data_IF_263048728184
#
_entry.id   IF_263048728184
#
_cell.length_a   1.000
_cell.length_b   1.000
_cell.length_c   1.000
_cell.angle_alpha   90.00
_cell.angle_beta   90.00
_cell.angle_gamma   90.00
#
_symmetry.space_group_name_H-M   'P 1'
#
loop_
_entity.id
_entity.type
_entity.pdbx_description
1 polymer ?
#
# COMPACT_ATOMS: atom_id res chain seq x y z
N UNK A 1 -16.32 12.40 -16.56
CA UNK A 1 -14.68 11.19 -17.14
C UNK A 1 -13.70 12.51 -16.79
N UNK A 2 -12.64 12.10 -15.50
CA UNK A 2 -11.84 12.88 -15.12
C UNK A 2 -10.78 12.64 -16.43
N UNK A 3 -10.16 13.94 -17.01
CA UNK A 3 -8.89 14.25 -17.63
C UNK A 3 -8.23 13.17 -17.15
N UNK A 4 -7.05 12.38 -17.97
CA UNK A 4 -6.55 11.19 -17.90
C UNK A 4 -5.28 12.36 -17.27
N UNK A 5 -4.68 12.12 -16.40
CA UNK A 5 -3.46 13.07 -16.07
C UNK A 5 -1.97 12.43 -17.14
N UNK A 6 -1.50 13.75 -17.44
CA UNK A 6 -0.43 13.52 -18.59
C UNK A 6 0.66 12.45 -17.85
N UNK A 7 0.63 12.65 -16.38
CA UNK A 7 1.33 11.91 -15.99
C UNK A 7 1.09 10.28 -15.20
N UNK A 8 1.95 9.32 -15.25
CA UNK A 8 1.95 8.08 -14.46
C UNK A 8 1.31 8.30 -12.76
N UNK A 9 0.43 7.43 -12.55
CA UNK A 9 0.33 7.90 -11.21
C UNK A 9 1.45 7.16 -10.23
N UNK A 10 1.90 6.55 -10.96
CA UNK A 10 3.51 5.79 -9.87
C UNK A 10 4.45 5.64 -11.63
N UNK A 11 5.64 6.05 -11.49
CA UNK A 11 6.65 5.97 -12.34
C UNK A 11 7.79 5.58 -11.90
N UNK A 12 8.46 4.79 -12.48
CA UNK A 12 10.04 4.18 -12.37
C UNK A 12 10.68 3.83 -13.26
N UNK A 13 11.92 4.77 -12.99
CA UNK A 13 13.18 4.52 -13.89
C UNK A 13 14.21 3.99 -13.29
N UNK A 14 14.70 2.88 -14.29
CA UNK A 14 16.25 2.27 -13.67
C UNK A 14 16.63 2.21 -12.41
N UNK A 15 15.82 1.65 -11.72
CA UNK A 15 15.50 1.44 -10.05
C UNK A 15 16.00 -0.16 -9.81
N UNK A 16 17.11 0.31 -9.15
CA UNK A 16 18.29 -0.34 -8.58
C UNK A 16 18.20 -0.92 -6.81
N UNK A 17 18.26 -2.33 -6.25
CA UNK A 17 17.97 -2.14 -5.32
C UNK A 17 18.21 -3.02 -4.59
N UNK A 18 18.29 -3.79 -2.76
CA UNK A 18 18.42 -5.08 -2.39
C UNK A 18 18.52 -4.62 -1.12
N UNK A 19 19.31 -5.57 -0.07
CA UNK A 19 19.02 -5.82 0.99
C UNK A 19 20.82 -5.76 1.58
N UNK A 20 21.26 -4.78 2.09
CA UNK A 20 23.09 -4.69 2.67
C UNK A 20 23.94 -4.76 1.39
N UNK A 21 24.72 -5.62 0.97
CA UNK A 21 25.36 -5.62 0.03
C UNK A 21 25.04 -6.44 -1.43
N UNK A 22 23.74 -7.08 -0.92
CA UNK A 22 23.02 -7.94 -2.46
C UNK A 22 22.31 -6.93 -3.31
N UNK A 23 21.98 -7.04 -4.32
CA UNK A 23 21.81 -6.49 -5.14
C UNK A 23 20.41 -7.42 -5.52
N UNK A 24 19.64 -7.07 -5.91
CA UNK A 24 18.11 -7.81 -5.79
C UNK A 24 17.12 -7.17 -7.25
N UNK A 25 16.83 -5.51 -7.26
CA UNK A 25 16.35 -5.05 -8.43
C UNK A 25 17.73 -4.70 -8.99
N UNK A 26 17.24 -4.45 -10.43
CA UNK A 26 18.32 -4.67 -11.74
C UNK A 26 17.34 -3.53 -12.48
N UNK A 27 17.81 -2.47 -12.99
CA UNK A 27 17.45 -1.38 -14.05
C UNK A 27 16.22 -1.85 -14.27
N UNK A 28 15.01 -1.89 -13.17
CA UNK A 28 13.53 -1.88 -13.32
C UNK A 28 13.25 -0.39 -13.44
N UNK A 29 12.05 -0.27 -14.99
CA UNK A 29 11.69 0.33 -15.41
C UNK A 29 10.59 0.16 -15.77
N UNK A 30 9.75 0.90 -15.59
CA UNK A 30 7.72 0.57 -15.36
C UNK A 30 6.50 2.02 -14.94
N UNK A 31 5.48 2.27 -15.46
CA UNK A 31 4.85 3.40 -15.39
C UNK A 31 3.52 2.44 -14.79
N UNK A 32 2.74 2.97 -14.08
CA UNK A 32 1.41 2.75 -13.98
C UNK A 32 0.78 4.32 -14.13
N UNK A 33 -0.68 3.47 -14.53
CA UNK A 33 -1.27 5.14 -14.94
C UNK A 33 -2.69 5.08 -13.94
N UNK A 34 -3.48 6.12 -13.96
CA UNK A 34 -4.66 6.52 -12.95
C UNK A 34 -5.51 4.86 -13.27
N UNK A 35 -6.01 4.96 -12.42
CA UNK A 35 -7.35 3.79 -12.84
C UNK A 35 -6.71 2.45 -12.87
N UNK A 36 -5.33 2.01 -13.34
CA UNK A 36 -5.56 0.55 -13.93
C UNK A 36 -5.07 -0.10 -12.67
N UNK A 37 -5.33 -1.67 -13.04
CA UNK A 37 -4.75 -2.78 -11.69
C UNK A 37 -3.44 -3.21 -12.68
N UNK A 38 -2.00 -3.05 -12.09
CA UNK A 38 -0.54 -3.29 -12.41
C UNK A 38 -0.31 -4.49 -11.51
N UNK A 39 -0.08 -5.73 -12.21
CA UNK A 39 0.17 -6.80 -11.39
C UNK A 39 2.03 -7.50 -11.57
N UNK A 40 2.51 -7.86 -10.88
CA UNK A 40 3.79 -7.88 -11.20
C UNK A 40 3.91 -9.48 -10.82
N UNK A 41 4.17 -10.21 -11.70
CA UNK A 41 4.23 -11.79 -11.88
C UNK A 41 5.94 -12.19 -11.98
N UNK A 42 5.59 -13.74 -10.96
CA UNK A 42 7.14 -13.99 -10.55
C UNK A 42 7.34 -15.18 -9.82
N UNK A 43 8.21 -16.15 -9.95
CA UNK A 43 8.77 -16.96 -9.06
C UNK A 43 9.00 -16.04 -7.42
N UNK A 44 9.03 -17.05 -6.37
CA UNK A 44 9.19 -16.38 -5.25
C UNK A 44 10.62 -15.99 -5.58
N UNK A 45 11.20 -15.42 -4.30
CA UNK A 45 12.28 -14.55 -4.43
C UNK A 45 13.13 -13.92 -5.46
N UNK A 46 12.18 -13.75 -6.87
CA UNK A 46 12.71 -12.37 -7.86
C UNK A 46 12.41 -10.99 -7.43
N UNK A 47 12.36 -11.21 -6.19
CA UNK A 47 12.17 -9.12 -6.05
C UNK A 47 11.23 -8.56 -6.10
N UNK A 48 10.06 -9.06 -6.27
CA UNK A 48 8.48 -8.84 -6.44
C UNK A 48 8.26 -7.66 -4.64
N UNK A 49 8.72 -8.50 -3.87
CA UNK A 49 8.38 -7.87 -2.11
C UNK A 49 9.41 -6.69 -2.37
N UNK A 50 10.79 -6.59 -2.64
CA UNK A 50 12.01 -5.88 -2.63
C UNK A 50 11.42 -4.78 -3.60
N UNK A 51 11.03 -4.51 -4.66
CA UNK A 51 10.33 -3.61 -5.34
C UNK A 51 9.52 -2.91 -4.52
N UNK A 52 8.41 -3.71 -4.19
CA UNK A 52 7.08 -2.51 -3.53
C UNK A 52 7.67 -2.09 -2.58
N UNK A 53 8.93 -2.41 -1.66
CA UNK A 53 9.34 -2.58 -0.35
C UNK A 53 10.15 -0.95 -0.67
N UNK A 54 10.93 -1.06 -1.92
CA UNK A 54 11.91 0.22 -2.21
C UNK A 54 11.26 1.38 -2.62
N UNK A 55 9.98 1.14 -3.55
CA UNK A 55 9.22 1.96 -4.34
C UNK A 55 8.51 2.95 -3.00
N UNK A 56 8.33 2.23 -1.91
CA UNK A 56 7.86 2.75 -0.54
C UNK A 56 8.58 3.17 0.19
N UNK A 57 9.84 3.33 0.33
CA UNK A 57 10.64 4.13 0.81
C UNK A 57 11.14 3.43 2.23
N UNK A 58 10.52 1.60 2.46
CA UNK A 58 10.91 0.80 2.99
C UNK A 58 12.56 0.64 2.91
N UNK A 59 13.19 0.21 2.10
CA UNK A 59 13.80 -0.44 1.46
C UNK A 59 15.10 1.05 0.47
N UNK A 60 16.17 1.43 1.10
CA UNK A 60 16.62 2.04 0.40
C UNK A 60 16.65 2.19 -1.58
N UNK A 61 16.62 2.91 -2.41
CA UNK A 61 17.03 2.48 -3.40
C UNK A 61 18.56 2.91 -3.77
N UNK A 62 19.19 1.69 -4.34
CA UNK A 62 20.79 2.14 -4.94
C UNK A 62 20.80 3.33 -6.02
N UNK A 63 20.31 3.03 -6.65
CA UNK A 63 20.18 4.02 -8.21
C UNK A 63 18.67 4.17 -8.67
N UNK A 64 18.61 4.96 -9.81
CA UNK A 64 17.23 5.12 -10.61
C UNK A 64 16.10 6.40 -9.66
N UNK A 65 15.40 6.15 -10.02
CA UNK A 65 14.17 6.90 -9.63
C UNK A 65 13.06 6.59 -9.64
N UNK A 66 12.06 7.28 -8.75
CA UNK A 66 10.55 6.35 -8.02
C UNK A 66 10.07 7.75 -8.30
N UNK A 67 8.59 8.52 -9.07
CA UNK A 67 7.90 9.19 -8.92
C UNK A 67 5.68 8.79 -8.52
N UNK A 68 5.69 9.73 -8.07
CA UNK A 68 3.84 9.60 -7.80
C UNK A 68 3.53 10.63 -8.23
N UNK A 69 2.63 10.69 -9.12
CA UNK A 69 1.76 11.78 -9.69
C UNK A 69 2.82 13.02 -10.40
N UNK A 70 3.86 12.33 -10.32
CA UNK A 70 5.19 13.35 -11.63
C UNK A 70 6.17 13.82 -10.41
N UNK A 71 5.49 13.91 -8.76
CA UNK A 71 6.47 14.16 -7.94
C UNK A 71 7.91 13.21 -8.03
N UNK A 72 9.03 13.41 -7.58
CA UNK A 72 9.96 12.64 -7.36
C UNK A 72 10.64 12.36 -6.28
N UNK A 73 10.27 10.96 -5.67
CA UNK A 73 9.51 10.56 -4.24
C UNK A 73 11.33 9.55 -4.08
N UNK A 74 12.12 9.67 -4.58
CA UNK A 74 13.74 8.98 -4.55
C UNK A 74 14.04 9.13 -3.27
N UNK A 75 14.24 8.10 -2.80
CA UNK A 75 15.09 8.50 -1.52
C UNK A 75 14.12 8.90 -0.03
N UNK A 76 12.80 9.34 -0.44
CA UNK A 76 11.97 9.82 0.67
C UNK A 76 11.74 8.66 1.75
N UNK A 77 11.15 8.80 3.29
CA UNK A 77 11.17 7.42 4.29
C UNK A 77 9.96 7.33 3.70
N UNK A 78 8.99 6.01 4.14
CA UNK A 78 7.94 5.77 3.65
C UNK A 78 7.23 6.32 4.37
N UNK A 79 7.11 7.19 5.40
CA UNK A 79 5.96 8.00 6.55
C UNK A 79 5.75 9.18 5.09
N UNK A 80 6.64 9.54 4.74
CA UNK A 80 6.38 10.68 3.71
C UNK A 80 5.65 10.22 2.44
N UNK A 81 6.11 9.44 2.21
CA UNK A 81 5.36 9.07 0.68
C UNK A 81 4.16 8.58 0.97
N UNK A 82 3.60 8.26 2.07
CA UNK A 82 2.04 7.90 2.70
C UNK A 82 1.17 9.27 2.65
N UNK A 83 1.93 10.30 2.82
CA UNK A 83 1.52 11.11 2.69
C UNK A 83 0.48 12.29 1.28
N UNK A 84 1.64 11.39 0.27
CA UNK A 84 0.94 11.30 -0.86
C UNK A 84 -0.58 10.72 -1.33
N UNK A 85 -1.19 10.00 -0.48
CA UNK A 85 -2.16 9.00 -0.51
C UNK A 85 -1.73 7.51 -0.90
N UNK A 86 -0.26 7.43 -0.83
CA UNK A 86 -0.08 5.73 -0.90
C UNK A 86 0.04 5.26 0.05
N UNK A 87 -0.66 3.75 0.04
CA UNK A 87 -0.97 3.00 1.22
C UNK A 87 -0.10 1.53 0.23
N UNK A 88 0.22 1.18 2.00
CA UNK A 88 1.31 -0.60 1.10
C UNK A 88 0.32 -1.38 2.12
N UNK A 89 0.31 -2.39 1.51
CA UNK A 89 -0.60 -3.47 2.25
C UNK A 89 0.13 -4.91 2.28
N UNK A 90 1.30 -5.06 3.31
CA UNK A 90 2.37 -6.14 3.10
C UNK A 90 1.63 -7.51 3.19
N UNK A 91 2.44 -8.48 2.84
CA UNK A 91 2.10 -9.94 2.64
C UNK A 91 2.15 -10.53 4.36
N UNK A 92 2.79 -10.30 5.20
CA UNK A 92 2.49 -10.64 7.16
C UNK A 92 1.77 -9.93 7.49
N UNK A 93 1.05 -10.44 8.58
CA UNK A 93 -0.20 -10.32 9.01
C UNK A 93 0.39 -9.18 10.28
N UNK A 94 -0.56 -8.16 9.95
CA UNK A 94 0.04 -6.56 10.24
C UNK A 94 -1.14 -5.62 10.95
N UNK A 95 -1.85 -6.92 11.36
CA UNK A 95 -3.46 -6.29 12.09
C UNK A 95 -3.02 -6.38 13.23
N UNK A 96 -3.58 -5.53 14.26
CA UNK A 96 -3.33 -5.36 15.87
C UNK A 96 -4.33 -6.78 16.24
N UNK A 97 -4.30 -7.78 16.45
CA UNK A 97 -4.87 -8.80 16.97
C UNK A 97 -6.00 -8.91 18.07
N UNK A 98 -5.36 -7.96 19.03
CA UNK A 98 -6.07 -8.02 20.19
C UNK A 98 -6.98 -6.26 20.66
N UNK A 99 -7.00 -5.53 18.92
CA UNK A 99 -8.08 -4.84 18.74
C UNK A 99 -9.49 -5.49 17.71
N UNK A 100 -10.28 -4.58 18.13
CA UNK A 100 -11.20 -5.06 17.23
C UNK A 100 -11.13 -3.88 15.69
N UNK A 101 -12.35 -4.55 15.20
CA UNK A 101 -11.68 -4.79 13.44
C UNK A 101 -12.13 -3.05 13.18
N UNK A 102 -12.78 -2.13 13.92
CA UNK A 102 -13.20 -0.84 14.42
C UNK A 102 -11.78 -0.11 14.65
N UNK A 103 -11.16 -0.46 15.34
CA UNK A 103 -10.03 -0.08 16.31
C UNK A 103 -8.94 -0.02 15.45
N UNK A 104 -8.60 -1.01 14.67
CA UNK A 104 -8.09 -1.79 13.63
C UNK A 104 -8.19 -0.42 12.31
N UNK A 105 -9.12 -0.37 11.88
CA UNK A 105 -9.39 0.86 10.61
C UNK A 105 -9.27 1.81 10.91
N UNK A 106 -9.51 2.32 12.29
CA UNK A 106 -9.33 3.94 13.13
C UNK A 106 -7.57 4.09 13.26
N UNK A 107 -7.17 3.18 13.52
CA UNK A 107 -5.50 3.57 13.28
C UNK A 107 -4.78 3.89 12.17
N UNK A 108 -5.29 3.57 11.25
CA UNK A 108 -5.19 4.04 9.86
C UNK A 108 -4.95 5.46 8.96
N UNK A 109 -5.98 6.11 9.83
CA UNK A 109 -6.24 7.40 9.78
C UNK A 109 -5.90 8.39 10.63
N UNK A 110 -4.95 9.44 10.08
CA UNK A 110 -4.91 10.60 10.88
C UNK A 110 -5.62 11.77 11.81
N UNK A 111 -7.12 11.49 11.13
CA UNK A 111 -7.82 12.09 11.36
C UNK A 111 -8.82 11.10 11.55
N UNK A 112 -9.48 10.74 12.37
CA UNK A 112 -10.90 9.95 12.52
C UNK A 112 -12.56 10.98 12.24
N UNK A 113 -12.00 12.42 12.01
CA UNK A 113 -13.11 13.24 11.13
C UNK A 113 -13.66 12.38 10.39
N UNK A 114 -14.85 12.20 9.51
CA UNK A 114 -15.62 11.25 8.92
C UNK A 114 -15.35 9.71 8.78
N UNK A 115 -14.84 9.53 9.53
CA UNK A 115 -14.81 7.74 9.99
C UNK A 115 -15.92 6.92 9.15
N UNK A 116 -16.92 7.95 9.84
CA UNK A 116 -18.23 6.67 9.07
C UNK A 116 -18.55 6.40 7.92
N UNK A 117 -18.08 7.73 7.48
CA UNK A 117 -18.55 7.89 6.13
C UNK A 117 -17.69 7.02 4.98
N UNK A 118 -16.39 7.22 4.95
CA UNK A 118 -15.19 6.37 4.73
C UNK A 118 -15.18 4.52 5.05
N UNK A 119 -15.81 4.40 6.38
CA UNK A 119 -16.02 3.04 6.30
C UNK A 119 -17.68 2.46 5.86
N UNK A 120 -18.19 3.49 5.27
CA UNK A 120 -19.45 3.05 4.57
C UNK A 120 -19.20 3.00 3.06
N UNK A 121 -17.93 3.71 2.47
CA UNK A 121 -17.51 3.33 1.60
C UNK A 121 -16.91 1.95 1.11
N UNK A 122 -15.90 1.91 2.50
CA UNK A 122 -15.05 0.52 2.67
C UNK A 122 -15.85 -0.73 2.75
N UNK A 123 -17.02 -0.52 3.01
CA UNK A 123 -18.07 -1.45 3.68
C UNK A 123 -18.73 -2.06 1.82
N UNK A 124 -19.08 -1.34 1.17
CA UNK A 124 -19.35 -1.38 -0.11
C UNK A 124 -18.64 -2.22 -0.49
N UNK A 125 -16.65 -2.67 -0.62
CA UNK A 125 -16.34 -3.40 -1.00
C UNK A 125 -16.26 -4.59 -0.22
N UNK A 126 -16.26 -4.39 1.10
CA UNK A 126 -16.20 -5.06 2.24
C UNK A 126 -17.17 -5.54 3.69
N UNK A 127 -18.32 -5.83 2.99
CA UNK A 127 -19.18 -5.54 3.97
C UNK A 127 -19.04 -6.19 5.45
N UNK A 128 -18.45 -6.99 5.46
CA UNK A 128 -18.24 -7.49 7.16
C UNK A 128 -17.52 -6.92 7.96
N UNK A 129 -16.42 -5.59 7.24
CA UNK A 129 -15.86 -4.75 8.21
C UNK A 129 -16.76 -4.21 9.15
N UNK A 130 -18.45 -3.24 8.49
CA UNK A 130 -19.30 -3.05 9.28
C UNK A 130 -19.91 -4.02 10.29
N UNK A 131 -20.46 -4.98 9.67
CA UNK A 131 -21.28 -5.73 10.71
C UNK A 131 -20.22 -6.51 11.76
N UNK A 132 -18.89 -6.55 11.47
CA UNK A 132 -18.35 -7.09 12.66
C UNK A 132 -16.99 -6.10 13.13
N UNK A 133 -17.98 -4.76 12.82
CA UNK A 133 -16.84 -3.71 13.47
C UNK A 133 -16.06 -3.97 15.02
N UNK A 134 -17.07 -4.61 16.22
CA UNK A 134 -16.53 -4.62 17.28
C UNK A 134 -15.69 -6.21 17.71
N UNK A 135 -15.69 -6.74 16.85
CA UNK A 135 -14.67 -8.35 16.74
C UNK A 135 -13.62 -8.10 17.05
N UNK A 136 -12.92 -8.68 18.21
CA UNK A 136 -11.58 -9.05 18.14
C UNK A 136 -11.17 -9.29 16.68
N UNK A 137 -10.05 -8.67 15.77
CA UNK A 137 -9.53 -8.80 14.56
C UNK A 137 -8.22 -10.22 14.77
N UNK A 138 -7.69 -10.59 15.94
CA UNK A 138 -7.53 -11.96 15.40
C UNK A 138 -8.35 -13.26 15.77
N UNK A 139 -9.94 -13.09 15.72
CA UNK A 139 -10.59 -14.27 15.76
C UNK A 139 -11.20 -13.84 14.41
N UNK A 140 -10.72 -13.35 13.19
CA UNK A 140 -11.35 -13.27 11.76
C UNK A 140 -10.28 -14.32 10.95
N UNK A 141 -11.13 -14.85 10.10
CA UNK A 141 -10.63 -16.05 9.14
C UNK A 141 -9.25 -15.53 8.66
N UNK A 142 -8.61 -16.03 8.03
CA UNK A 142 -7.20 -15.69 7.30
C UNK A 142 -7.58 -14.74 6.36
N UNK A 143 -8.28 -14.90 5.39
CA UNK A 143 -9.19 -13.92 4.36
C UNK A 143 -9.80 -12.81 4.87
N UNK A 144 -10.65 -12.66 5.95
CA UNK A 144 -11.12 -11.80 6.64
C UNK A 144 -10.26 -10.71 7.11
N UNK A 145 -9.47 -11.17 7.64
CA UNK A 145 -7.72 -10.30 8.20
C UNK A 145 -7.26 -9.72 6.60
N UNK A 146 -7.06 -10.19 5.76
CA UNK A 146 -6.64 -9.61 4.80
C UNK A 146 -7.79 -8.43 3.51
N UNK A 147 -9.19 -8.64 4.14
CA UNK A 147 -9.80 -7.35 3.53
C UNK A 147 -9.77 -6.63 4.87
N UNK A 148 -9.81 -6.74 6.41
CA UNK A 148 -9.62 -5.58 6.85
C UNK A 148 -7.84 -4.91 6.80
N UNK A 149 -6.75 -5.70 6.09
CA UNK A 149 -5.73 -4.99 5.61
C UNK A 149 -5.62 -3.90 4.40
N UNK A 150 -6.55 -4.26 3.45
CA UNK A 150 -7.38 -3.90 2.07
C UNK A 150 -8.03 -2.75 2.78
N UNK A 151 -9.19 -2.66 3.93
CA UNK A 151 -10.18 -1.63 3.87
C UNK A 151 -9.37 -0.93 4.69
N UNK A 152 -8.10 -1.09 5.47
CA UNK A 152 -7.28 0.12 6.04
C UNK A 152 -6.23 0.70 4.92
N UNK A 153 -5.97 0.26 4.23
CA UNK A 153 -5.52 1.02 3.06
C UNK A 153 -6.43 1.65 2.49
N UNK A 154 -7.20 0.97 2.22
CA UNK A 154 -8.29 1.88 1.26
C UNK A 154 -9.30 3.35 2.06
N UNK A 155 -9.26 3.18 3.35
CA UNK A 155 -9.07 4.35 4.56
C UNK A 155 -8.60 5.72 4.08
N UNK A 156 -7.39 5.72 3.80
CA UNK A 156 -5.91 6.50 3.77
C UNK A 156 -6.27 7.56 2.81
#
# INVERSE_FOLDING_TARGET
>A
MAAASEHPAVAIAGLEGGYGESPVLHDVSLDVHAGEIFAILGKNGMGKTTLLKTVMGLLPARSGRVEFLGEDVSGWPAYRITRLGVSYVPQEKSIFQDLSVEENLRLALRDVSGFAERLERVAEWFPILKSRHRQRAGTLSGGEQKMLLIGRALLT
#
